data_IF_912258639936
#
_entry.id   IF_912258639936
#
_cell.length_a   1.000
_cell.length_b   1.000
_cell.length_c   1.000
_cell.angle_alpha   90.00
_cell.angle_beta   90.00
_cell.angle_gamma   90.00
#
_symmetry.space_group_name_H-M   'P 1'
#
loop_
_entity.id
_entity.type
_entity.pdbx_description
1 polymer ?
#
# COMPACT_ATOMS: atom_id res chain seq x y z
N UNK A 1 12.19 13.91 -26.05
CA UNK A 1 12.39 13.99 -24.56
C UNK A 1 11.32 14.60 -23.52
N UNK A 2 11.10 13.54 -22.39
CA UNK A 2 10.37 13.85 -21.22
C UNK A 2 10.99 14.65 -20.28
N UNK A 3 10.46 15.55 -20.04
CA UNK A 3 10.59 16.35 -19.07
C UNK A 3 10.15 16.45 -17.32
N UNK A 4 10.63 16.71 -16.60
CA UNK A 4 9.38 17.00 -15.03
C UNK A 4 8.11 17.76 -15.26
N UNK A 5 8.14 18.63 -16.22
CA UNK A 5 6.75 19.43 -16.67
C UNK A 5 5.60 18.19 -17.27
N UNK A 6 6.37 17.52 -18.47
CA UNK A 6 5.39 16.51 -18.85
C UNK A 6 4.94 15.51 -18.59
N UNK A 7 5.62 15.15 -16.86
CA UNK A 7 5.15 13.91 -16.47
C UNK A 7 4.38 14.80 -15.34
N UNK A 8 4.06 16.06 -14.58
CA UNK A 8 3.44 16.48 -13.92
C UNK A 8 2.11 17.01 -14.72
N UNK A 9 2.29 17.22 -15.67
CA UNK A 9 0.64 17.81 -16.57
C UNK A 9 0.10 16.25 -16.55
N UNK A 10 1.00 14.92 -17.00
CA UNK A 10 -0.04 13.95 -17.50
C UNK A 10 -0.15 13.38 -16.20
N UNK A 11 0.30 13.10 -14.78
CA UNK A 11 0.01 12.57 -13.56
C UNK A 11 0.20 13.29 -12.38
N UNK A 12 -0.43 14.65 -12.68
CA UNK A 12 -0.43 15.33 -11.73
C UNK A 12 0.65 15.84 -10.97
N UNK A 13 0.28 16.44 -9.56
CA UNK A 13 1.74 16.38 -8.69
C UNK A 13 2.39 15.88 -8.06
N UNK A 14 3.79 15.60 -8.07
CA UNK A 14 3.87 14.38 -7.76
C UNK A 14 3.71 14.61 -5.65
N UNK A 15 3.69 13.55 -5.38
CA UNK A 15 3.58 13.33 -3.45
C UNK A 15 4.13 13.70 -3.05
N UNK A 16 5.54 13.38 -3.42
CA UNK A 16 6.72 14.46 -3.43
C UNK A 16 8.21 14.21 -4.19
N UNK A 17 8.74 15.07 -4.14
CA UNK A 17 10.40 15.65 -4.99
C UNK A 17 10.77 15.66 -4.30
N UNK A 18 12.13 15.03 -4.44
CA UNK A 18 13.50 15.34 -3.69
C UNK A 18 14.55 15.34 -4.41
N UNK A 19 15.56 16.04 -4.58
CA UNK A 19 16.79 16.40 -5.29
C UNK A 19 17.88 15.73 -4.19
N UNK A 20 18.71 15.22 -5.19
CA UNK A 20 19.60 14.22 -4.30
C UNK A 20 20.89 15.53 -4.47
N UNK A 21 22.34 14.76 -4.07
CA UNK A 21 23.48 15.20 -4.12
C UNK A 21 23.87 15.24 -5.28
N UNK A 22 24.36 13.92 -5.54
CA UNK A 22 24.22 14.07 -7.32
C UNK A 22 23.60 15.29 -8.69
N UNK A 23 22.76 15.53 -8.08
CA UNK A 23 21.51 16.58 -9.06
C UNK A 23 20.71 16.42 -9.20
N UNK A 24 20.89 14.83 -9.56
CA UNK A 24 19.50 13.96 -10.01
C UNK A 24 18.31 14.41 -9.27
N UNK A 25 17.09 14.41 -9.67
CA UNK A 25 15.38 14.94 -9.44
C UNK A 25 14.72 13.75 -9.23
N UNK A 26 14.01 13.62 -8.46
CA UNK A 26 13.21 12.13 -7.93
C UNK A 26 12.14 12.50 -7.49
N UNK A 27 11.12 12.01 -8.26
CA UNK A 27 9.56 12.58 -8.25
C UNK A 27 8.58 10.72 -7.94
N UNK A 28 8.33 11.34 -6.37
CA UNK A 28 7.28 9.82 -6.09
C UNK A 28 5.79 10.59 -6.27
N UNK A 29 5.51 9.54 -6.78
CA UNK A 29 4.13 8.97 -7.06
C UNK A 29 3.25 8.32 -6.32
N UNK A 30 2.60 8.59 -5.36
CA UNK A 30 1.87 7.40 -4.61
C UNK A 30 -0.25 7.25 -4.96
N UNK A 31 -0.35 6.21 -5.27
CA UNK A 31 -1.92 5.94 -5.46
C UNK A 31 -2.15 4.87 -4.69
N UNK A 32 -3.34 5.09 -4.18
CA UNK A 32 -4.26 4.09 -3.33
C UNK A 32 -5.46 3.54 -4.00
N UNK A 33 -5.57 2.26 -4.06
CA UNK A 33 -6.12 1.45 -4.70
C UNK A 33 -7.29 0.66 -3.49
N UNK A 34 -8.25 1.18 -3.20
CA UNK A 34 -9.00 -0.07 -2.68
C UNK A 34 -10.27 -0.46 -3.27
N UNK A 35 -9.43 -1.87 -3.62
CA UNK A 35 -10.35 -3.14 -3.84
C UNK A 35 -11.36 -3.87 -3.33
N UNK A 36 -12.24 -4.26 -3.57
CA UNK A 36 -13.08 -5.63 -2.70
C UNK A 36 -12.99 -6.60 -3.40
N UNK A 37 -12.14 -7.61 -2.56
CA UNK A 37 -12.11 -8.89 -2.49
C UNK A 37 -12.96 -9.53 -2.87
N UNK A 38 -13.49 -10.19 -3.75
CA UNK A 38 -14.56 -11.36 -4.11
C UNK A 38 -14.49 -12.85 -3.68
N UNK A 39 -14.72 -12.92 -2.31
CA UNK A 39 -14.19 -14.63 -1.95
C UNK A 39 -14.82 -15.35 -3.00
N UNK A 40 -14.05 -16.72 -3.39
CA UNK A 40 -14.52 -17.24 -4.38
C UNK A 40 -15.06 -18.48 -3.60
N UNK A 41 -14.96 -18.86 -2.34
CA UNK A 41 -15.34 -19.73 -1.25
C UNK A 41 -16.24 -19.50 -0.21
N UNK A 42 -17.34 -19.64 -0.70
CA UNK A 42 -18.27 -19.62 0.68
C UNK A 42 -17.94 -20.93 1.39
N UNK A 43 -17.15 -20.54 2.53
CA UNK A 43 -17.46 -21.64 3.91
C UNK A 43 -18.10 -20.92 4.99
N UNK A 44 -19.03 -21.90 4.78
CA UNK A 44 -20.15 -21.51 5.91
C UNK A 44 -21.05 -19.77 5.21
N UNK A 45 -21.99 -19.87 5.08
CA UNK A 45 -23.45 -18.80 4.85
C UNK A 45 -23.46 -17.34 4.75
N UNK A 46 -21.79 -17.00 4.83
CA UNK A 46 -21.38 -15.55 4.71
C UNK A 46 -20.29 -15.06 3.97
N UNK A 47 -20.82 -14.60 3.26
CA UNK A 47 -19.58 -13.55 1.83
C UNK A 47 -19.16 -12.32 2.39
N UNK A 48 -18.67 -12.47 3.29
CA UNK A 48 -17.71 -11.39 3.90
C UNK A 48 -16.98 -10.33 2.95
N UNK A 49 -17.14 -9.05 2.48
CA UNK A 49 -15.95 -9.00 1.59
C UNK A 49 -14.85 -8.37 2.49
N UNK A 50 -13.66 -9.00 1.97
CA UNK A 50 -12.81 -8.46 2.41
C UNK A 50 -12.28 -7.42 1.77
N UNK A 51 -12.44 -6.26 2.85
CA UNK A 51 -11.46 -4.66 1.98
C UNK A 51 -9.74 -5.14 1.11
N UNK A 52 -9.46 -4.79 0.80
CA UNK A 52 -8.22 -5.01 0.28
C UNK A 52 -7.35 -3.94 -0.42
N UNK A 53 -6.81 -2.94 0.13
CA UNK A 53 -6.18 -1.59 -0.07
C UNK A 53 -4.68 -2.23 -0.43
N UNK A 54 -4.38 -1.53 -2.01
CA UNK A 54 -3.21 -1.63 -2.60
C UNK A 54 -2.91 -0.58 -2.49
N UNK A 55 -1.64 -0.46 -2.58
CA UNK A 55 -0.79 0.91 -2.50
C UNK A 55 0.48 0.65 -3.58
N UNK A 56 0.14 1.82 -4.69
CA UNK A 56 1.17 1.44 -5.79
C UNK A 56 1.56 2.75 -5.37
N UNK A 57 3.36 2.69 -5.43
CA UNK A 57 4.50 3.80 -5.36
C UNK A 57 4.94 3.86 -6.86
N UNK A 58 4.79 4.65 -7.33
CA UNK A 58 5.83 5.00 -8.57
C UNK A 58 6.52 6.03 -8.32
N UNK A 59 8.41 5.55 -8.47
CA UNK A 59 9.23 6.55 -8.91
C UNK A 59 9.83 7.15 -10.13
N UNK A 60 9.79 8.19 -10.09
CA UNK A 60 10.46 8.82 -11.64
C UNK A 60 11.94 9.46 -11.53
N UNK A 61 13.14 9.26 -11.20
CA UNK A 61 13.89 9.90 -11.70
C UNK A 61 14.90 10.59 -13.21
N UNK A 62 14.85 11.67 -12.81
CA UNK A 62 15.80 12.63 -13.94
C UNK A 62 16.95 13.22 -13.68
N UNK A 63 17.26 13.37 -14.59
CA UNK A 63 18.75 13.96 -14.06
C UNK A 63 18.85 15.64 -13.90
N UNK A 64 20.00 16.00 -13.95
CA UNK A 64 20.56 17.70 -13.99
C UNK A 64 19.79 18.59 -14.67
N UNK A 65 19.59 18.03 -15.66
CA UNK A 65 18.85 18.53 -17.04
C UNK A 65 17.49 18.67 -17.12
N UNK A 66 17.08 17.77 -16.16
CA UNK A 66 15.78 17.55 -16.27
C UNK A 66 15.10 16.89 -17.45
N UNK A 67 16.20 15.91 -17.96
CA UNK A 67 15.62 14.68 -18.80
C UNK A 67 15.09 13.46 -17.83
N UNK A 68 14.25 12.87 -18.36
CA UNK A 68 13.91 11.42 -17.84
C UNK A 68 15.08 10.47 -17.53
N UNK A 69 15.46 9.84 -16.62
CA UNK A 69 16.43 8.61 -17.00
C UNK A 69 15.82 7.55 -16.39
N UNK A 70 14.83 7.21 -15.58
CA UNK A 70 14.66 5.66 -15.07
C UNK A 70 12.95 5.92 -13.83
N UNK A 71 11.97 4.77 -14.44
CA UNK A 71 11.01 5.19 -13.52
C UNK A 71 11.10 3.36 -12.74
N UNK A 72 10.86 2.93 -11.58
CA UNK A 72 10.26 1.76 -11.42
C UNK A 72 8.86 2.35 -10.26
N UNK A 73 8.17 1.06 -10.41
CA UNK A 73 7.39 1.00 -9.37
C UNK A 73 7.10 0.07 -8.06
N UNK A 74 7.17 0.02 -7.22
CA UNK A 74 6.49 -0.61 -6.17
C UNK A 74 5.05 -0.72 -5.65
N UNK A 75 4.27 -1.73 -5.60
CA UNK A 75 2.57 -2.04 -5.26
C UNK A 75 2.62 -2.97 -3.79
N UNK A 76 2.29 -2.38 -2.49
CA UNK A 76 1.79 -3.04 -1.70
C UNK A 76 0.05 -3.49 -1.48
N UNK A 77 -0.17 -4.33 -1.40
CA UNK A 77 -1.21 -4.62 -1.09
C UNK A 77 -1.22 -5.58 0.19
N UNK A 78 -2.27 -4.44 1.02
CA UNK A 78 -2.60 -4.93 2.14
C UNK A 78 -3.63 -5.50 2.40
N UNK A 79 -3.80 -6.90 2.39
CA UNK A 79 -5.32 -7.63 2.44
C UNK A 79 -5.61 -7.47 4.16
N UNK A 80 -6.66 -6.66 4.54
CA UNK A 80 -7.22 -6.44 6.16
C UNK A 80 -7.64 -7.67 6.59
N UNK A 81 -6.26 -8.55 6.76
CA UNK A 81 -6.71 -10.11 7.39
C UNK A 81 -7.00 -9.65 8.72
N UNK A 82 -7.23 -8.24 9.40
CA UNK A 82 -8.17 -8.21 10.19
C UNK A 82 -9.70 -8.24 10.08
N UNK A 83 -9.81 -9.69 10.26
CA UNK A 83 -10.70 -10.37 10.20
C UNK A 83 -11.44 -10.98 12.15
N UNK A 84 -12.24 -10.60 12.34
CA UNK A 84 -12.81 -10.79 13.87
C UNK A 84 -12.28 -12.05 14.68
N UNK A 85 -11.18 -12.52 14.07
CA UNK A 85 -10.55 -14.03 14.48
C UNK A 85 -9.75 -13.58 16.07
N UNK A 86 -9.84 -12.41 16.75
CA UNK A 86 -9.29 -12.26 18.09
C UNK A 86 -10.36 -12.75 18.71
N UNK A 87 -11.20 -13.62 19.00
CA UNK A 87 -12.01 -13.94 19.95
C UNK A 87 -11.49 -15.38 20.16
N UNK A 88 -10.16 -15.75 19.69
CA UNK A 88 -10.06 -17.24 20.05
C UNK A 88 -8.68 -17.42 20.96
N UNK A 89 -8.05 -16.34 20.79
CA UNK A 89 -6.82 -16.41 21.61
C UNK A 89 -7.00 -16.26 23.13
N UNK A 90 -7.55 -17.25 23.87
CA UNK A 90 -7.37 -17.52 24.82
C UNK A 90 -5.78 -18.23 25.48
N UNK A 91 -4.94 -17.50 25.77
CA UNK A 91 -3.72 -18.07 26.10
C UNK A 91 -3.67 -19.07 27.23
N UNK A 92 -2.85 -20.43 27.39
CA UNK A 92 -3.61 -21.30 28.13
C UNK A 92 -2.75 -20.61 29.49
N UNK A 93 -2.95 -19.32 29.65
CA UNK A 93 -2.67 -18.96 31.60
C UNK A 93 -4.18 -18.40 31.54
N UNK A 94 -5.06 -18.01 30.64
CA UNK A 94 -6.11 -16.89 30.98
C UNK A 94 -7.52 -17.69 31.72
N UNK A 95 -7.29 -19.39 31.48
CA UNK A 95 -8.54 -20.03 32.41
C UNK A 95 -8.17 -19.72 34.11
N UNK A 96 -7.98 -18.20 34.93
CA UNK A 96 -7.89 -18.37 35.84
C UNK A 96 -9.24 -19.27 36.52
N UNK A 97 -9.36 -20.60 36.61
CA UNK A 97 -10.51 -21.17 37.59
C UNK A 97 -10.65 -21.06 38.89
N UNK A 98 -11.50 -20.05 38.84
CA UNK A 98 -12.58 -19.96 40.43
C UNK A 98 -12.29 -21.14 41.01
N UNK A 99 -11.28 -21.52 41.77
CA UNK A 99 -11.65 -22.23 42.96
C UNK A 99 -11.55 -21.95 44.13
N UNK A 100 -13.29 -21.85 44.79
CA UNK A 100 -13.15 -21.66 45.86
C UNK A 100 -12.60 -22.24 46.79
N UNK A 101 -11.86 -21.57 48.09
CA UNK A 101 -11.86 -22.01 49.58
C UNK A 101 -12.43 -21.32 50.46
#
# INVERSE_FOLDING_TARGET
>A
MTTVADAEAALGQPFQATKLPDGTQQLQYVTKVNSLAQDSTPTTGSSIPKHQQTTVSTMLSFDQNGHFIRAWSNSKTNSANNGPTDLGHLNQGDINRGTGG
#
